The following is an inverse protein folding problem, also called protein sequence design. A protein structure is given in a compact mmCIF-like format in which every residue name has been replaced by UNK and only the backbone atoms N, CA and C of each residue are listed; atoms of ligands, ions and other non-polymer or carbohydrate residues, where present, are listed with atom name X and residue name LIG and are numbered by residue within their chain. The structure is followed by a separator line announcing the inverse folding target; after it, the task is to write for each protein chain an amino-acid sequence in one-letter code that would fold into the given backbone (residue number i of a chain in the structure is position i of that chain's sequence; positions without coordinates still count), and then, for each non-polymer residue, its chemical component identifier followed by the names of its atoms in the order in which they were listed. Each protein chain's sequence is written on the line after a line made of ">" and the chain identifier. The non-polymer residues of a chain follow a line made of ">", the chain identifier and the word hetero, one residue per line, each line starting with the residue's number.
data_IF_733829741799
#
_entry.id   IF_733829741799
#
_cell.length_a   1.000
_cell.length_b   1.000
_cell.length_c   1.000
_cell.angle_alpha   90.00
_cell.angle_beta   90.00
_cell.angle_gamma   90.00
#
_symmetry.space_group_name_H-M   'P 1'
#
loop_
_entity.id
_entity.type
_entity.pdbx_description
1 polymer ?
#
# COMPACT_ATOMS: atom_id res chain seq x y z
N UNK A 1 -3.21 7.90 8.87
CA UNK A 1 -3.64 7.45 7.85
C UNK A 1 -3.81 8.00 6.31
N UNK A 2 -3.03 7.16 5.28
CA UNK A 2 -3.67 7.41 4.08
C UNK A 2 -4.06 6.81 3.06
N UNK A 3 -5.63 6.84 2.38
CA UNK A 3 -5.82 5.73 1.82
C UNK A 3 -6.09 5.64 0.06
N UNK A 4 -5.54 4.59 -0.44
CA UNK A 4 -5.43 4.88 -1.88
C UNK A 4 -6.28 3.79 -2.22
N UNK A 5 -7.25 4.43 -3.05
CA UNK A 5 -8.65 3.30 -3.73
C UNK A 5 -9.57 4.36 -4.02
N UNK A 6 -10.94 4.08 -3.79
CA UNK A 6 -12.13 4.30 -3.86
C UNK A 6 -13.17 3.95 -5.09
N UNK A 7 -14.51 4.06 -5.03
CA UNK A 7 -15.51 3.27 -6.04
C UNK A 7 -15.10 4.06 -7.24
N UNK A 8 -14.32 5.25 -7.82
CA UNK A 8 -13.41 5.39 -9.19
C UNK A 8 -12.19 4.96 -9.61
N UNK A 9 -12.04 4.09 -10.40
CA UNK A 9 -10.83 3.51 -10.95
C UNK A 9 -10.52 2.20 -11.20
N UNK A 10 -9.38 2.12 -11.95
CA UNK A 10 -9.47 0.70 -12.22
C UNK A 10 -7.97 0.48 -11.83
N UNK A 11 -7.50 -0.27 -10.57
CA UNK A 11 -6.38 -0.17 -10.05
C UNK A 11 -5.80 -1.74 -10.46
N UNK A 12 -4.60 -1.85 -10.76
CA UNK A 12 -3.94 -3.01 -11.27
C UNK A 12 -2.62 -3.89 -10.51
N UNK A 13 -2.66 -4.78 -9.75
CA UNK A 13 -1.07 -5.36 -9.56
C UNK A 13 -1.33 -6.60 -10.71
N UNK A 14 0.36 -6.62 -11.36
CA UNK A 14 0.41 -7.22 -12.57
C UNK A 14 0.90 -8.49 -12.09
N UNK A 15 1.71 -8.72 -11.27
CA UNK A 15 2.31 -9.37 -10.72
C UNK A 15 2.70 -9.57 -9.13
N UNK A 16 3.35 -10.41 -8.48
CA UNK A 16 3.90 -10.24 -6.70
C UNK A 16 5.11 -9.48 -7.41
N UNK A 17 5.74 -9.62 -8.55
CA UNK A 17 7.01 -8.31 -8.28
C UNK A 17 6.38 -6.83 -8.21
N UNK A 18 5.09 -6.70 -9.34
CA UNK A 18 4.85 -5.61 -9.09
C UNK A 18 4.39 -4.92 -7.87
N UNK A 19 3.37 -6.04 -7.21
CA UNK A 19 3.05 -5.88 -5.35
C UNK A 19 4.14 -5.49 -4.98
N UNK A 20 5.26 -5.81 -5.23
CA UNK A 20 6.47 -6.11 -4.33
C UNK A 20 7.54 -4.16 -4.15
N UNK A 21 7.06 -4.15 -5.57
CA UNK A 21 7.95 -2.67 -6.13
C UNK A 21 6.78 -1.67 -5.39
N UNK A 22 5.18 -1.37 -5.89
CA UNK A 22 4.24 -0.54 -5.31
C UNK A 22 4.85 -0.48 -3.65
N UNK A 23 4.70 -1.72 -2.74
CA UNK A 23 4.71 -2.00 -1.61
C UNK A 23 6.45 -0.92 -1.11
N UNK A 24 7.21 -1.35 -1.76
CA UNK A 24 8.90 -0.89 -1.06
C UNK A 24 8.68 0.83 -1.79
N UNK A 25 8.13 1.36 -2.64
CA UNK A 25 7.86 2.67 -2.88
C UNK A 25 6.61 3.27 -1.90
N UNK A 26 5.58 3.36 -1.44
CA UNK A 26 5.05 2.99 -0.26
C UNK A 26 5.70 3.35 1.05
N UNK A 27 6.72 2.33 1.20
CA UNK A 27 7.54 2.28 2.70
C UNK A 27 8.72 3.55 2.54
N UNK A 28 9.03 3.82 1.63
CA UNK A 28 10.25 4.99 1.27
C UNK A 28 9.71 6.17 1.03
N UNK A 29 8.16 6.19 1.17
CA UNK A 29 7.76 7.65 0.73
C UNK A 29 6.93 7.99 1.67
N UNK A 30 6.19 7.13 2.37
CA UNK A 30 4.95 7.52 2.83
C UNK A 30 5.37 7.15 4.79
N UNK A 31 6.03 5.51 4.92
CA UNK A 31 6.18 5.03 5.81
C UNK A 31 7.68 5.32 6.38
N UNK A 32 8.16 4.23 7.05
CA UNK A 32 9.49 4.15 7.70
C UNK A 32 10.91 4.13 6.63
N UNK A 33 10.45 3.82 5.81
CA UNK A 33 11.78 4.41 4.79
C UNK A 33 12.35 5.59 4.21
N UNK A 34 13.54 5.44 3.39
CA UNK A 34 13.84 6.47 3.36
C UNK A 34 13.39 6.84 1.43
N UNK A 35 13.32 8.49 1.33
CA UNK A 35 13.34 9.22 -0.14
C UNK A 35 13.37 10.19 -0.34
N UNK A 36 14.85 10.78 -1.17
CA UNK A 36 15.15 12.22 -1.48
C UNK A 36 13.70 12.80 -1.59
N UNK A 37 12.14 12.31 -2.09
CA UNK A 37 11.00 12.98 -3.00
C UNK A 37 9.83 12.93 -1.78
N UNK A 38 9.88 12.74 -0.42
CA UNK A 38 8.83 12.19 0.27
C UNK A 38 7.64 13.72 0.27
N UNK A 39 6.80 13.06 -0.57
CA UNK A 39 5.70 13.91 -0.94
C UNK A 39 5.03 15.12 0.35
N UNK A 40 4.72 14.28 1.05
CA UNK A 40 4.28 14.68 2.80
C UNK A 40 6.02 15.47 3.60
N UNK A 41 6.76 15.53 2.94
CA UNK A 41 8.30 15.65 3.63
C UNK A 41 8.49 14.43 4.50
N UNK A 42 8.79 15.32 5.61
CA UNK A 42 9.64 14.33 7.05
C UNK A 42 8.14 13.65 7.82
N UNK A 43 6.98 13.79 7.31
CA UNK A 43 5.98 13.39 7.91
C UNK A 43 6.27 11.60 7.78
N UNK A 44 6.06 10.65 9.16
CA UNK A 44 5.98 9.35 8.89
C UNK A 44 4.49 8.82 9.08
N UNK A 45 3.35 8.02 8.41
CA UNK A 45 2.07 7.67 8.66
C UNK A 45 2.66 6.32 9.34
N UNK A 46 1.75 5.95 10.22
CA UNK A 46 1.62 4.55 11.06
C UNK A 46 0.66 3.88 9.57
N UNK A 47 -0.40 4.14 8.44
CA UNK A 47 -0.99 3.25 8.06
C UNK A 47 -0.96 3.78 6.44
N UNK A 48 -1.19 2.94 5.91
CA UNK A 48 -1.64 2.73 4.51
C UNK A 48 -2.74 2.23 4.16
N UNK A 49 -3.82 2.33 3.92
CA UNK A 49 -4.80 1.85 3.27
C UNK A 49 -5.79 1.64 1.84
N UNK A 50 -5.52 0.51 1.42
CA UNK A 50 -6.10 0.24 0.29
C UNK A 50 -7.67 0.07 -0.08
N UNK A 51 -8.79 0.98 -0.68
CA UNK A 51 -9.47 0.54 -0.68
C UNK A 51 -10.00 0.49 -2.06
N UNK A 52 -9.96 -0.74 -2.55
CA UNK A 52 -10.00 -1.00 -3.49
C UNK A 52 -11.39 -1.94 -3.92
N UNK A 53 -12.28 -1.18 -4.90
CA UNK A 53 -13.74 -1.42 -5.34
C UNK A 53 -13.84 -1.71 -7.20
N UNK A 54 -12.55 -1.07 -7.40
CA UNK A 54 -12.55 -2.12 -8.89
C UNK A 54 -11.27 -2.52 -9.33
N UNK A 55 -11.27 -2.90 -10.51
CA UNK A 55 -10.08 -3.38 -11.43
C UNK A 55 -9.83 -5.08 -11.03
N UNK A 56 -8.50 -5.84 -10.77
CA UNK A 56 -8.09 -6.58 -10.39
C UNK A 56 -8.24 -6.91 -9.11
N UNK A 57 -8.29 -8.79 -8.91
CA UNK A 57 -8.77 -8.89 -7.52
C UNK A 57 -6.93 -9.92 -7.03
N UNK A 58 -6.25 -9.79 -7.81
CA UNK A 58 -4.50 -10.93 -7.85
C UNK A 58 -4.20 -9.65 -7.18
N UNK A 59 -3.32 -10.04 -6.44
CA UNK A 59 -1.70 -9.80 -5.72
C UNK A 59 -1.77 -8.85 -4.32
N UNK A 60 -3.40 -8.26 -4.30
CA UNK A 60 -3.56 -7.50 -3.41
C UNK A 60 -2.96 -8.14 -1.70
N UNK A 61 -3.23 -9.30 -1.57
CA UNK A 61 -2.74 -10.05 -0.60
C UNK A 61 -0.96 -10.28 -0.66
N UNK A 62 -0.01 -10.45 -1.92
CA UNK A 62 1.45 -10.41 -2.08
C UNK A 62 1.71 -8.47 -1.00
N UNK A 63 0.51 -7.61 -1.81
CA UNK A 63 1.26 -5.89 -1.48
C UNK A 63 1.11 -6.16 0.31
N UNK A 64 -0.32 -6.36 1.05
CA UNK A 64 -0.35 -6.26 2.55
C UNK A 64 0.46 -7.24 3.23
N UNK A 65 0.97 -8.42 2.38
CA UNK A 65 2.28 -9.21 2.95
C UNK A 65 3.21 -8.85 2.88
N UNK A 66 3.90 -7.63 2.05
CA UNK A 66 5.31 -7.04 2.02
C UNK A 66 5.39 -6.51 3.78
N UNK A 67 6.39 -7.47 3.94
CA UNK A 67 7.05 -6.49 5.30
C UNK A 67 8.84 -5.93 4.76
N UNK A 68 8.85 -5.06 4.38
CA UNK A 68 10.29 -4.42 4.50
C UNK A 68 10.64 -4.44 5.44
N UNK A 69 11.86 -5.23 5.80
CA UNK A 69 12.59 -5.79 6.89
C UNK A 69 13.02 -4.91 8.17
N UNK A 70 12.35 -5.13 9.28
CA UNK A 70 12.26 -4.63 10.38
C UNK A 70 13.45 -3.28 10.54
N UNK A 71 12.26 -2.30 10.62
CA UNK A 71 13.00 -0.95 11.03
C UNK A 71 13.79 -1.31 12.41
N UNK A 72 14.78 -0.82 12.51
CA UNK A 72 16.01 -0.68 13.54
C UNK A 72 15.36 0.07 14.63
N UNK A 73 13.96 0.28 14.68
CA UNK A 73 13.41 0.97 15.70
C UNK A 73 12.36 0.73 16.49
N UNK A 74 11.59 -0.89 15.69
CA UNK A 74 10.75 -1.33 16.26
C UNK A 74 9.41 -0.68 16.28
N UNK A 75 9.14 0.40 15.69
CA UNK A 75 8.32 0.79 14.99
C UNK A 75 7.44 0.10 14.19
N UNK A 76 6.39 -0.57 14.42
CA UNK A 76 5.26 -1.55 13.72
C UNK A 76 4.66 -0.92 12.74
N UNK A 77 4.90 -0.62 11.62
CA UNK A 77 3.54 0.36 10.90
C UNK A 77 3.02 -0.86 9.76
N UNK A 78 1.79 -0.41 9.15
CA UNK A 78 1.08 -1.64 8.57
C UNK A 78 0.62 -0.49 7.17
N UNK A 79 0.74 -1.98 6.02
CA UNK A 79 -0.38 -2.06 5.21
C UNK A 79 -1.19 -3.02 5.32
N UNK A 80 -2.63 -1.94 5.12
CA UNK A 80 -3.87 -2.91 5.03
C UNK A 80 -4.75 -2.81 3.96
N UNK A 81 -5.49 -3.41 3.63
CA UNK A 81 -6.19 -3.60 2.11
C UNK A 81 -7.69 -3.89 2.89
N UNK A 82 -8.32 -2.83 2.40
CA UNK A 82 -9.49 -3.39 2.53
C UNK A 82 -10.21 -3.39 1.16
N UNK A 83 -10.97 -4.61 0.63
CA UNK A 83 -11.40 -4.76 -0.62
C UNK A 83 -12.86 -5.01 -0.62
N UNK A 84 -14.07 -4.15 -0.91
CA UNK A 84 -14.88 -3.70 -1.36
C UNK A 84 -15.34 -4.90 -2.56
N UNK A 85 -15.90 -5.95 -2.45
CA UNK A 85 -16.52 -6.45 -3.71
C UNK A 85 -17.59 -5.56 -4.00
N UNK A 86 -18.06 -4.61 -4.62
CA UNK A 86 -19.29 -4.61 -5.37
C UNK A 86 -19.59 -5.62 -6.10
N UNK A 87 -20.52 -6.87 -6.08
CA UNK A 87 -21.18 -7.17 -6.38
C UNK A 87 -22.05 -6.73 -7.49
N UNK A 88 -22.41 -6.42 -8.74
CA UNK A 88 -23.02 -5.82 -8.97
C UNK A 88 -24.65 -6.28 -8.88
N UNK A 89 -25.26 -5.80 -8.81
CA UNK A 89 -26.50 -5.74 -7.97
C UNK A 89 -27.24 -5.54 -10.15
#
# INVERSE_FOLDING_TARGET
>A
MLTIGGASGSYYLTSVANAKQIATYFWNNFLGGSSSTRQLGDAVLDEIDFDIEGGTTEHWDDLANYRPEYTSEGKKVYLTTTILIMNSI
#
